data_IF_924571535444
#
_entry.id   IF_924571535444
#
_cell.length_a   1.000
_cell.length_b   1.000
_cell.length_c   1.000
_cell.angle_alpha   90.00
_cell.angle_beta   90.00
_cell.angle_gamma   90.00
#
_symmetry.space_group_name_H-M   'P 1'
#
loop_
_entity.id
_entity.type
_entity.pdbx_description
1 polymer ?
#
# COMPACT_ATOMS: atom_id res chain seq x y z
N UNK A 1 -10.74 5.07 16.27
CA UNK A 1 -10.39 3.22 15.77
C UNK A 1 -9.33 3.11 15.37
N UNK A 2 -8.72 2.98 15.73
CA UNK A 2 -7.49 2.27 14.92
C UNK A 2 -7.98 1.01 14.11
N UNK A 3 -8.02 0.84 12.44
CA UNK A 3 -8.34 -0.58 11.70
C UNK A 3 -6.91 -1.35 12.36
N UNK A 4 -7.66 -2.46 12.45
CA UNK A 4 -6.00 -3.26 12.81
C UNK A 4 -5.95 -3.59 11.01
N UNK A 5 -4.99 -3.12 10.57
CA UNK A 5 -5.06 -3.46 9.31
C UNK A 5 -3.28 -4.76 8.95
N UNK A 6 -3.86 -5.99 8.76
CA UNK A 6 -3.33 -7.07 8.68
C UNK A 6 -2.57 -6.65 7.06
N UNK A 7 -1.42 -6.55 7.27
CA UNK A 7 -0.87 -6.29 5.56
C UNK A 7 0.85 -7.52 5.40
N UNK A 8 0.50 -8.31 4.24
CA UNK A 8 1.56 -9.44 4.44
C UNK A 8 3.12 -8.65 3.44
N UNK A 9 3.83 -9.21 3.30
CA UNK A 9 5.17 -8.67 2.91
C UNK A 9 4.86 -8.44 1.57
N UNK A 10 3.94 -9.06 0.83
CA UNK A 10 3.86 -8.49 -0.50
C UNK A 10 2.94 -7.09 -0.87
N UNK A 11 1.87 -7.00 0.40
CA UNK A 11 1.03 -6.19 0.08
C UNK A 11 1.59 -4.47 0.87
N UNK A 12 2.81 -4.66 1.55
CA UNK A 12 3.69 -3.75 2.09
C UNK A 12 4.38 -3.46 0.98
N UNK A 13 4.91 -4.27 0.07
CA UNK A 13 6.07 -3.51 -1.02
C UNK A 13 5.47 -3.04 -2.12
N UNK A 14 3.96 -3.91 -2.66
CA UNK A 14 3.01 -2.98 -3.20
C UNK A 14 2.84 -1.55 -2.75
N UNK A 15 2.03 -1.45 -1.78
CA UNK A 15 1.66 0.07 -1.27
C UNK A 15 3.24 1.03 -1.17
N UNK A 16 4.63 0.28 -0.97
CA UNK A 16 5.67 1.73 -0.37
C UNK A 16 6.11 1.63 -2.11
N UNK A 17 5.88 0.62 -2.85
CA UNK A 17 5.76 1.19 -4.38
C UNK A 17 5.39 2.31 -5.12
N UNK A 18 3.92 2.04 -4.66
CA UNK A 18 2.63 2.81 -4.71
C UNK A 18 3.02 3.97 -4.56
N UNK A 19 3.41 4.48 -3.32
CA UNK A 19 3.35 5.83 -1.85
C UNK A 19 2.58 5.79 -1.40
N UNK A 20 2.40 5.79 -0.51
CA UNK A 20 1.43 6.15 1.01
C UNK A 20 1.28 7.85 0.61
N UNK A 21 1.74 8.33 -0.33
CA UNK A 21 1.31 9.74 -0.18
C UNK A 21 0.06 9.88 -1.03
N UNK A 22 -0.55 9.30 -1.18
CA UNK A 22 -1.82 9.57 -2.51
C UNK A 22 -1.88 9.87 -4.07
N UNK A 23 -0.88 10.49 -4.46
CA UNK A 23 -0.17 10.20 -5.72
C UNK A 23 -0.38 9.14 -6.75
N UNK A 24 -1.57 9.15 -7.64
CA UNK A 24 -1.60 8.42 -8.90
C UNK A 24 -0.38 7.72 -9.51
N UNK A 25 0.45 6.23 -9.59
CA UNK A 25 1.22 5.58 -10.13
C UNK A 25 0.65 5.02 -11.50
N UNK A 26 1.10 4.83 -12.53
CA UNK A 26 0.87 3.95 -13.33
C UNK A 26 1.71 2.48 -13.12
N UNK A 27 0.58 1.72 -13.59
CA UNK A 27 0.91 0.22 -13.02
C UNK A 27 2.33 -0.39 -14.01
N UNK A 28 2.56 0.60 -15.17
CA UNK A 28 4.15 0.13 -16.17
C UNK A 28 5.50 0.80 -15.18
N UNK A 29 5.19 1.56 -13.39
CA UNK A 29 6.33 1.97 -13.51
C UNK A 29 5.94 1.30 -11.68
N UNK A 30 4.73 0.86 -11.71
CA UNK A 30 4.38 -0.22 -10.57
C UNK A 30 5.59 -1.47 -10.79
N UNK A 31 5.32 -2.30 -12.08
CA UNK A 31 5.93 -3.63 -12.28
C UNK A 31 7.46 -3.32 -12.64
N UNK A 32 8.10 -1.95 -12.76
CA UNK A 32 9.40 -1.55 -12.56
C UNK A 32 10.32 -1.45 -11.48
N UNK A 33 9.15 -1.12 -10.31
CA UNK A 33 9.68 -0.89 -9.27
C UNK A 33 9.46 -2.13 -8.55
N UNK A 34 8.79 -2.89 -9.14
CA UNK A 34 8.49 -4.82 -8.25
C UNK A 34 9.45 -5.61 -8.98
N UNK A 35 9.93 -5.44 -9.76
CA UNK A 35 10.55 -6.83 -10.71
C UNK A 35 11.06 -7.90 -10.52
N UNK A 36 11.18 -8.27 -9.18
CA UNK A 36 11.34 -9.23 -7.95
C UNK A 36 9.84 -10.42 -8.00
N UNK A 37 9.23 -9.65 -7.95
CA UNK A 37 7.70 -10.63 -7.19
C UNK A 37 6.77 -11.27 -8.99
N UNK A 38 6.75 -12.79 -8.10
CA UNK A 38 5.94 -12.72 -10.14
C UNK A 38 4.64 -12.29 -10.35
N UNK A 39 4.38 -11.90 -11.63
CA UNK A 39 2.88 -11.00 -12.09
C UNK A 39 1.83 -11.96 -11.47
N UNK A 40 1.71 -13.41 -11.38
CA UNK A 40 0.77 -13.77 -10.67
C UNK A 40 0.69 -13.22 -9.12
N UNK A 41 1.35 -13.45 -8.59
CA UNK A 41 1.29 -12.97 -7.35
C UNK A 41 0.96 -11.34 -6.78
N UNK A 42 1.70 -10.90 -7.68
CA UNK A 42 1.45 -8.99 -8.22
C UNK A 42 -0.17 -8.73 -8.63
N UNK A 43 -0.70 -9.44 -9.60
CA UNK A 43 -1.90 -9.46 -9.48
C UNK A 43 -3.09 -10.13 -8.72
N UNK A 44 -2.92 -10.84 -7.53
CA UNK A 44 -3.68 -11.54 -6.45
C UNK A 44 -3.40 -10.56 -5.40
N UNK A 45 -2.51 -9.88 -5.05
CA UNK A 45 -2.16 -9.21 -3.81
C UNK A 45 -2.66 -7.94 -4.58
N UNK A 46 -2.80 -7.76 -5.54
CA UNK A 46 -3.41 -6.38 -5.93
C UNK A 46 -4.93 -5.94 -5.95
N UNK A 47 -5.54 -7.43 -6.54
CA UNK A 47 -6.59 -7.87 -6.40
C UNK A 47 -7.06 -7.93 -5.26
N UNK A 48 -6.28 -8.16 -3.85
CA UNK A 48 -6.89 -7.99 -2.62
C UNK A 48 -6.54 -6.79 -2.06
N UNK A 49 -5.70 -5.94 -2.64
CA UNK A 49 -5.32 -4.42 -2.03
C UNK A 49 -7.04 -3.41 -2.55
N UNK A 50 -7.33 -4.22 -4.15
CA UNK A 50 -8.81 -3.57 -4.42
C UNK A 50 -9.72 -3.77 -3.94
N UNK A 51 -10.13 -4.88 -3.41
CA UNK A 51 -10.98 -5.74 -2.61
C UNK A 51 -11.59 -5.47 -1.59
N UNK A 52 -10.18 -4.81 -0.68
CA UNK A 52 -10.14 -4.24 0.47
C UNK A 52 -10.82 -2.65 0.52
N UNK A 53 -10.34 -1.92 -0.44
CA UNK A 53 -10.62 -0.92 -0.53
C UNK A 53 -9.51 0.20 -0.64
N UNK A 54 -8.31 -0.69 -0.18
CA UNK A 54 -7.35 0.25 0.26
C UNK A 54 -5.92 0.88 -0.78
N UNK A 55 -6.31 0.32 -2.09
CA UNK A 55 -5.79 0.78 -3.25
C UNK A 55 -7.30 1.21 -4.15
N UNK A 56 -6.68 2.44 -4.93
CA UNK A 56 -8.11 3.10 -6.08
C UNK A 56 -7.52 2.63 -6.78
N UNK A 57 -8.15 2.19 -8.15
CA UNK A 57 -7.52 1.58 -9.58
C UNK A 57 -8.57 2.32 -10.41
N UNK A 58 -8.16 3.08 -11.48
CA UNK A 58 -9.13 3.85 -13.11
C UNK A 58 -9.94 2.63 -13.43
N UNK A 59 -9.27 1.13 -13.49
CA UNK A 59 -10.03 -0.25 -13.70
C UNK A 59 -10.37 -1.05 -12.88
N UNK A 60 -11.99 -1.26 -12.77
CA UNK A 60 -12.23 -2.08 -11.54
C UNK A 60 -12.04 -3.47 -11.71
N UNK A 61 -11.40 -4.02 -13.00
CA UNK A 61 -10.68 -5.55 -13.14
C UNK A 61 -9.28 -5.37 -13.68
N UNK A 62 -8.42 -5.89 -13.06
CA UNK A 62 -7.22 -6.18 -13.30
C UNK A 62 -6.78 -7.41 -13.67
N UNK A 63 -7.19 -7.90 -14.73
CA UNK A 63 -6.75 -9.37 -14.91
C UNK A 63 -5.57 -9.89 -15.75
N UNK A 64 -4.82 -8.93 -16.03
CA UNK A 64 -3.30 -9.07 -17.05
C UNK A 64 -2.98 -8.41 -16.91
N UNK A 65 -1.14 -8.57 -16.89
CA UNK A 65 -0.28 -7.47 -17.05
C UNK A 65 -0.54 -6.07 -17.98
N UNK A 66 -1.01 -6.02 -19.00
CA UNK A 66 -1.26 -4.97 -19.69
C UNK A 66 -2.38 -4.60 -19.26
N UNK A 67 -3.61 -4.80 -18.73
CA UNK A 67 -4.31 -4.28 -17.73
C UNK A 67 -3.79 -3.45 -16.48
N UNK A 68 -2.79 -4.17 -16.06
CA UNK A 68 -2.07 -3.13 -15.05
C UNK A 68 -1.28 -2.35 -15.46
N UNK A 69 -0.39 -2.63 -16.75
CA UNK A 69 0.68 -1.28 -17.32
C UNK A 69 -0.40 -0.48 -18.01
N UNK A 70 -2.13 -0.39 -17.95
CA UNK A 70 -2.48 1.02 -18.91
C UNK A 70 -3.32 1.45 -17.56
N UNK A 71 -3.33 0.63 -16.33
CA UNK A 71 -3.93 1.33 -15.53
C UNK A 71 -2.94 2.08 -14.44
N UNK A 72 -3.42 3.01 -14.00
CA UNK A 72 -3.19 4.08 -12.57
C UNK A 72 -3.46 3.51 -10.62
N UNK A 73 -3.12 3.26 -10.14
CA UNK A 73 -2.85 3.14 -8.98
C UNK A 73 -2.57 4.42 -7.97
N UNK A 74 -2.99 4.20 -7.06
CA UNK A 74 -3.21 5.62 -6.59
C UNK A 74 -3.74 4.44 -4.60
N UNK A 75 -3.13 5.39 -3.66
CA UNK A 75 -3.47 4.71 -2.12
C UNK A 75 -5.33 5.76 -2.08
N UNK A 76 -6.07 4.79 -1.37
CA UNK A 76 -7.27 5.54 -0.60
C UNK A 76 -7.03 6.16 0.62
N UNK A 77 -7.23 7.72 0.16
CA UNK A 77 -6.67 8.65 1.16
C UNK A 77 -7.60 8.16 2.37
N UNK A 78 -8.66 7.67 2.23
CA UNK A 78 -9.43 6.86 3.60
C UNK A 78 -8.51 5.99 4.74
N UNK A 79 -7.55 5.17 3.92
CA UNK A 79 -6.89 3.82 4.60
C UNK A 79 -5.27 4.92 4.89
N UNK A 80 -5.06 5.82 4.02
CA UNK A 80 -3.70 6.23 3.42
C UNK A 80 -3.02 6.63 5.33
N UNK A 81 -3.39 6.73 6.34
CA UNK A 81 -2.90 6.78 7.20
C UNK A 81 -2.55 5.39 8.14
N UNK A 82 -3.95 4.29 8.16
CA UNK A 82 -3.81 3.38 9.00
C UNK A 82 -2.52 2.43 7.80
N UNK A 83 -3.08 2.59 6.56
CA UNK A 83 -1.59 2.04 5.83
C UNK A 83 -0.52 2.52 6.18
N UNK A 84 -0.22 3.74 6.37
CA UNK A 84 1.24 4.57 6.51
C UNK A 84 1.82 3.69 8.05
N UNK A 85 0.68 3.34 9.37
CA UNK A 85 1.20 3.52 10.46
C UNK A 85 1.52 1.81 10.18
N UNK A 86 0.79 0.86 9.75
CA UNK A 86 0.76 -0.37 9.06
C UNK A 86 2.14 -0.96 8.29
N UNK A 87 2.74 -0.10 7.76
CA UNK A 87 3.57 -0.53 6.81
C UNK A 87 5.22 0.22 7.40
N UNK A 88 4.69 0.81 8.42
CA UNK A 88 6.05 1.04 9.19
C UNK A 88 5.85 1.62 10.44
N UNK A 89 5.76 -0.04 11.38
CA UNK A 89 5.38 0.16 12.59
C UNK A 89 6.56 0.59 13.64
N UNK A 90 7.16 0.94 12.64
CA UNK A 90 8.87 1.34 13.67
C UNK A 90 8.44 2.99 14.30
N UNK A 91 7.52 3.48 13.72
CA UNK A 91 7.18 5.36 13.82
C UNK A 91 6.61 5.62 14.96
N UNK A 92 5.98 4.93 15.59
CA UNK A 92 5.10 4.73 16.55
C UNK A 92 6.04 4.61 18.36
N UNK A 93 7.26 3.68 18.00
CA UNK A 93 7.92 3.62 19.73
C UNK A 93 8.71 4.82 19.66
N UNK A 94 8.24 6.02 19.38
CA UNK A 94 8.74 7.54 20.01
C UNK A 94 7.77 8.30 19.97
N UNK A 95 6.80 8.23 20.40
CA UNK A 95 5.38 8.78 21.35
C UNK A 95 4.91 8.65 22.65
N UNK A 96 5.73 7.31 23.34
CA UNK A 96 5.45 7.55 24.51
C UNK A 96 6.33 8.85 25.25
N UNK A 97 5.64 9.50 24.94
CA UNK A 97 6.31 11.10 26.03
C UNK A 97 5.99 10.52 27.54
N UNK A 98 7.44 10.00 27.72
CA UNK A 98 7.77 9.93 29.06
C UNK A 98 7.57 11.50 29.60
N UNK A 99 6.97 11.41 30.49
CA UNK A 99 6.99 12.68 31.15
C UNK A 99 8.05 12.70 31.94
N UNK A 100 9.31 13.86 31.81
CA UNK A 100 10.57 14.13 32.04
C UNK A 100 10.06 14.92 33.55
N UNK A 101 9.70 13.33 34.49
CA UNK A 101 9.87 13.79 36.10
C UNK A 101 11.47 14.79 36.12
N UNK A 102 10.84 15.97 35.98
CA UNK A 102 11.57 17.14 36.98
C UNK A 102 11.36 17.06 38.62
N UNK A 103 12.44 16.23 39.33
CA UNK A 103 12.46 16.07 40.61
C UNK A 103 14.14 16.91 40.58
#
# INVERSE_FOLDING_TARGET
MAREIHLDGGEITILKSIGLSGTQIFGKLLLDRIGQLSTTELLLTLDGLLSLGYVLSNKVNVRTREDVECAFFRVNPAYSKDLRDAVNPGRRRTRTREPRARR
#
